data_IF_473230903246
#
_entry.id   IF_473230903246
#
_cell.length_a   1.000
_cell.length_b   1.000
_cell.length_c   1.000
_cell.angle_alpha   90.00
_cell.angle_beta   90.00
_cell.angle_gamma   90.00
#
_symmetry.space_group_name_H-M   'P 1'
#
loop_
_entity.id
_entity.type
_entity.pdbx_description
1 polymer ?
#
# COMPACT_ATOMS: atom_id res chain seq x y z
N UNK A 1 -2.81 -18.21 31.31
CA UNK A 1 -3.50 -18.11 30.45
C UNK A 1 -3.83 -16.60 30.07
N UNK A 2 -3.98 -15.91 30.58
CA UNK A 2 -4.20 -14.53 29.80
C UNK A 2 -2.91 -13.87 29.24
N UNK A 3 -1.84 -14.20 29.70
CA UNK A 3 -0.51 -13.69 29.03
C UNK A 3 -0.64 -14.74 27.68
N UNK A 4 -0.57 -15.66 27.39
CA UNK A 4 -0.67 -16.51 26.45
C UNK A 4 -1.93 -15.89 25.40
N UNK A 5 -3.03 -15.57 25.65
CA UNK A 5 -4.49 -14.83 25.15
C UNK A 5 -3.50 -13.18 24.72
N UNK A 6 -3.23 -13.05 25.18
CA UNK A 6 -2.26 -11.70 25.06
C UNK A 6 -1.40 -11.60 23.88
N UNK A 7 -0.07 -12.78 23.47
CA UNK A 7 0.66 -13.05 23.09
C UNK A 7 -0.37 -13.01 21.62
N UNK A 8 -1.06 -14.02 21.66
CA UNK A 8 -1.97 -14.90 20.25
C UNK A 8 -2.40 -12.77 19.94
N UNK A 9 -3.27 -12.39 20.79
CA UNK A 9 -4.10 -10.78 20.46
C UNK A 9 -3.07 -10.31 19.63
N UNK A 10 -1.63 -10.06 20.38
CA UNK A 10 -0.44 -9.03 20.06
C UNK A 10 -0.09 -9.31 18.14
N UNK A 11 -0.06 -11.07 18.24
CA UNK A 11 0.82 -11.61 16.70
C UNK A 11 -0.24 -11.20 15.93
N UNK A 12 -1.46 -11.51 16.14
CA UNK A 12 -2.55 -10.84 14.98
C UNK A 12 -2.59 -9.87 14.84
N UNK A 13 -2.90 -8.78 15.60
CA UNK A 13 -3.14 -7.73 15.23
C UNK A 13 -1.93 -7.15 14.26
N UNK A 14 -0.45 -7.38 14.70
CA UNK A 14 0.85 -7.15 13.93
C UNK A 14 0.84 -7.70 12.80
N UNK A 15 0.24 -9.16 12.20
CA UNK A 15 0.10 -9.45 11.40
C UNK A 15 -0.48 -9.18 10.30
N UNK A 16 -2.23 -8.76 11.09
CA UNK A 16 -2.76 -7.66 10.24
C UNK A 16 -2.87 -6.61 9.73
N UNK A 17 -1.61 -6.05 10.52
CA UNK A 17 -1.12 -4.53 9.88
C UNK A 17 0.22 -4.71 9.36
N UNK A 18 0.65 -6.09 9.17
CA UNK A 18 1.55 -6.20 8.35
C UNK A 18 0.97 -6.33 7.16
N UNK A 19 -0.09 -7.46 6.85
CA UNK A 19 -0.74 -7.47 5.09
C UNK A 19 -1.20 -6.43 5.08
N UNK A 20 -1.89 -4.63 5.79
CA UNK A 20 -2.06 -3.44 5.17
C UNK A 20 -0.56 -3.04 4.49
N UNK A 21 0.33 -2.87 5.16
CA UNK A 21 1.40 -2.10 5.13
C UNK A 21 1.94 -2.94 3.65
N UNK A 22 2.50 -4.22 3.47
CA UNK A 22 2.19 -4.99 2.17
C UNK A 22 1.47 -4.94 1.43
N UNK A 23 0.03 -4.30 1.64
CA UNK A 23 -0.85 -4.06 -0.02
C UNK A 23 -0.51 -2.58 0.11
N UNK A 24 -0.57 -1.32 0.91
CA UNK A 24 -0.05 -0.45 0.83
C UNK A 24 0.97 -0.04 -0.10
N UNK A 25 2.44 -0.86 0.29
CA UNK A 25 3.61 -1.10 -0.77
C UNK A 25 2.78 -1.22 -2.56
N UNK A 26 2.54 -2.49 -2.24
CA UNK A 26 2.25 -3.13 -3.93
C UNK A 26 1.46 -1.81 -4.92
N UNK A 27 0.13 -1.70 -3.88
CA UNK A 27 -0.80 -0.31 -4.64
C UNK A 27 0.32 0.80 -4.74
N UNK A 28 1.27 1.18 -3.88
CA UNK A 28 2.10 2.45 -4.20
C UNK A 28 3.17 2.23 -5.51
N UNK A 29 3.77 1.05 -5.63
CA UNK A 29 4.25 0.57 -6.88
C UNK A 29 3.53 0.34 -7.95
N UNK A 30 2.45 -0.10 -8.02
CA UNK A 30 1.84 -0.15 -9.20
C UNK A 30 1.11 1.19 -9.53
N UNK A 31 0.65 2.53 -8.68
CA UNK A 31 0.44 3.97 -9.10
C UNK A 31 1.83 4.64 -9.68
N UNK A 32 2.90 4.59 -8.75
CA UNK A 32 3.74 5.23 -9.38
C UNK A 32 4.49 4.32 -10.15
N UNK A 33 4.66 3.33 -10.76
CA UNK A 33 4.73 2.36 -11.82
C UNK A 33 3.91 3.03 -13.19
N UNK A 34 2.47 3.22 -13.18
CA UNK A 34 2.01 4.05 -14.01
C UNK A 34 2.66 5.41 -14.33
N UNK A 35 2.85 6.49 -13.45
CA UNK A 35 3.38 7.35 -13.50
C UNK A 35 4.75 7.30 -14.77
N UNK A 36 5.53 6.86 -14.06
CA UNK A 36 6.70 6.18 -14.53
C UNK A 36 6.78 5.77 -15.82
N UNK A 37 5.79 5.03 -16.29
CA UNK A 37 5.70 4.61 -18.03
C UNK A 37 5.02 5.56 -18.41
N UNK A 38 4.24 6.35 -17.98
CA UNK A 38 3.61 7.96 -18.84
C UNK A 38 4.70 8.59 -18.83
N UNK A 39 5.63 9.37 -18.41
CA UNK A 39 6.69 10.12 -17.94
C UNK A 39 7.64 9.47 -19.23
N UNK A 40 8.10 8.63 -19.25
CA UNK A 40 9.38 7.81 -19.93
C UNK A 40 8.58 7.73 -21.18
N UNK A 41 7.47 7.15 -21.24
CA UNK A 41 6.95 6.85 -23.04
C UNK A 41 7.03 8.09 -23.25
N UNK A 42 6.33 9.04 -22.65
CA UNK A 42 6.29 10.65 -22.86
C UNK A 42 7.52 11.29 -23.73
N UNK A 43 8.26 11.23 -22.72
CA UNK A 43 9.61 11.29 -22.99
C UNK A 43 10.40 10.57 -24.15
N UNK A 44 10.49 9.68 -24.37
CA UNK A 44 10.68 8.52 -25.44
C UNK A 44 9.90 9.33 -26.41
N UNK A 45 8.43 9.44 -27.17
CA UNK A 45 7.87 10.24 -28.24
C UNK A 45 7.88 11.22 -28.66
N UNK A 46 8.10 12.38 -27.31
CA UNK A 46 8.37 13.87 -27.82
C UNK A 46 9.69 14.46 -28.20
N UNK A 47 10.56 13.64 -27.46
CA UNK A 47 11.91 14.36 -27.44
C UNK A 47 12.87 13.22 -28.65
N UNK A 48 12.96 12.05 -28.08
CA UNK A 48 13.85 11.04 -29.08
C UNK A 48 13.25 10.71 -30.60
N UNK A 49 11.97 10.54 -30.88
CA UNK A 49 11.34 10.59 -31.36
C UNK A 49 11.67 11.53 -32.98
N UNK A 50 11.31 12.93 -32.25
CA UNK A 50 11.91 13.94 -32.99
C UNK A 50 13.00 14.45 -32.93
N UNK A 51 14.11 14.16 -32.23
CA UNK A 51 15.46 13.89 -32.68
C UNK A 51 16.04 13.32 -33.81
N UNK A 52 15.01 11.55 -34.24
CA UNK A 52 15.35 11.10 -34.98
C UNK A 52 14.87 11.26 -36.55
N UNK A 53 13.47 11.68 -36.32
CA UNK A 53 12.89 12.27 -37.57
C UNK A 53 12.97 13.64 -37.72
N UNK A 54 13.65 14.58 -37.23
CA UNK A 54 14.64 15.62 -37.83
C UNK A 54 15.46 15.66 -39.05
N UNK A 55 16.30 14.41 -38.21
CA UNK A 55 17.74 13.88 -38.85
C UNK A 55 17.29 13.22 -40.42
N UNK A 56 16.00 12.46 -40.08
CA UNK A 56 15.41 11.55 -41.67
C UNK A 56 15.03 12.44 -42.25
N UNK A 57 14.18 13.87 -42.06
CA UNK A 57 13.52 14.79 -42.72
C UNK A 57 15.22 15.44 -43.69
N UNK A 58 16.09 15.72 -43.23
CA UNK A 58 17.49 16.20 -43.83
C UNK A 58 17.82 14.78 -44.76
N UNK A 59 17.77 14.01 -44.21
CA UNK A 59 18.31 13.17 -45.19
C UNK A 59 17.47 12.43 -46.35
N UNK A 60 16.42 12.60 -46.13
CA UNK A 60 15.06 11.73 -47.08
C UNK A 60 14.73 13.54 -47.76
N UNK A 61 14.82 14.12 -47.49
CA UNK A 61 14.86 15.82 -48.46
C UNK A 61 14.82 15.50 -49.66
N UNK A 62 14.83 14.87 -50.78
CA UNK A 62 14.66 14.82 -51.89
C UNK A 62 13.31 13.97 -52.22
N UNK A 63 12.64 13.58 -51.37
CA UNK A 63 11.31 12.34 -51.70
C UNK A 63 10.36 13.35 -50.57
N UNK A 64 9.66 13.73 -51.32
CA UNK A 64 8.10 14.22 -50.85
C UNK A 64 7.38 13.07 -49.94
N UNK A 65 7.40 12.02 -50.57
CA UNK A 65 6.34 11.16 -50.00
C UNK A 65 6.82 10.33 -48.65
N UNK A 66 8.20 10.32 -48.76
CA UNK A 66 8.99 9.77 -47.06
C UNK A 66 8.76 11.24 -46.42
N UNK A 67 8.90 12.07 -46.67
CA UNK A 67 8.51 13.50 -45.81
C UNK A 67 7.20 13.64 -45.56
N UNK A 68 6.22 13.14 -46.35
CA UNK A 68 5.06 12.92 -45.79
C UNK A 68 4.52 11.88 -44.32
N UNK A 69 5.28 10.93 -44.95
CA UNK A 69 5.38 9.58 -43.92
C UNK A 69 5.80 10.04 -42.04
N UNK A 70 7.17 10.98 -42.36
CA UNK A 70 7.52 11.45 -41.19
C UNK A 70 6.79 12.12 -40.21
N UNK A 71 6.10 13.44 -41.23
CA UNK A 71 5.54 13.62 -40.61
C UNK A 71 4.20 13.30 -40.00
N UNK A 72 3.46 12.15 -40.53
CA UNK A 72 2.64 11.57 -40.16
C UNK A 72 3.00 10.66 -38.88
N UNK A 73 4.19 10.39 -38.49
CA UNK A 73 4.50 9.49 -37.69
C UNK A 73 4.73 10.65 -36.17
N UNK A 74 4.77 11.89 -36.96
CA UNK A 74 4.90 12.43 -35.80
C UNK A 74 3.76 12.92 -34.85
N UNK A 75 2.34 13.07 -36.10
CA UNK A 75 1.27 13.12 -35.71
C UNK A 75 0.73 12.26 -35.07
N UNK A 76 0.90 11.09 -34.77
CA UNK A 76 0.71 9.82 -34.51
C UNK A 76 1.35 10.20 -32.98
N UNK A 77 2.45 9.94 -33.04
CA UNK A 77 3.50 10.79 -31.34
C UNK A 77 2.61 11.69 -30.83
N UNK A 78 2.51 12.70 -31.32
CA UNK A 78 1.93 13.73 -30.50
C UNK A 78 0.31 13.08 -29.80
N UNK A 79 -0.72 12.48 -31.02
CA UNK A 79 -2.16 11.74 -30.31
C UNK A 79 -1.38 10.69 -29.40
N UNK A 80 -0.51 10.05 -29.58
CA UNK A 80 -0.28 9.19 -28.33
C UNK A 80 0.28 9.93 -27.12
N UNK A 81 0.82 11.32 -27.04
CA UNK A 81 1.31 11.91 -25.51
C UNK A 81 0.25 12.67 -25.42
N UNK A 82 -1.24 12.99 -26.23
CA UNK A 82 -1.88 13.88 -25.83
C UNK A 82 -2.91 12.51 -24.96
N UNK A 83 -3.37 11.43 -25.65
CA UNK A 83 -4.00 10.37 -24.70
C UNK A 83 -3.49 10.05 -23.40
N UNK A 84 -1.81 9.90 -22.69
CA UNK A 84 -1.59 9.54 -22.16
C UNK A 84 -1.43 10.89 -20.93
N UNK A 85 -1.55 12.03 -21.31
CA UNK A 85 -2.08 13.37 -21.01
C UNK A 85 -2.79 13.49 -20.06
N UNK A 86 -4.13 12.70 -20.66
CA UNK A 86 -5.08 12.29 -19.91
C UNK A 86 -5.53 11.49 -19.10
N UNK A 87 -4.34 10.68 -18.91
CA UNK A 87 -4.46 9.97 -17.92
C UNK A 87 -4.66 10.44 -16.15
N UNK A 88 -4.38 9.96 -15.24
CA UNK A 88 -5.01 10.60 -13.50
C UNK A 88 -3.24 10.85 -13.64
N UNK A 89 -2.93 11.68 -12.67
CA UNK A 89 -1.54 11.79 -11.76
C UNK A 89 -1.88 11.01 -10.86
N UNK A 90 -0.69 10.20 -10.46
CA UNK A 90 -1.19 9.32 -9.21
C UNK A 90 -0.30 9.45 -8.05
N UNK A 91 0.95 10.82 -8.57
CA UNK A 91 1.84 10.85 -7.61
C UNK A 91 1.13 11.35 -5.80
N UNK A 92 0.43 12.08 -6.08
CA UNK A 92 -0.25 12.66 -4.50
C UNK A 92 -1.15 11.13 -3.80
N UNK A 93 -1.68 10.53 -4.55
CA UNK A 93 -2.00 9.14 -3.66
C UNK A 93 -0.81 8.41 -3.63
N UNK A 94 -0.02 8.30 -4.33
CA UNK A 94 1.62 7.51 -3.83
C UNK A 94 2.32 8.61 -2.50
N UNK A 95 1.95 9.39 -2.98
CA UNK A 95 2.60 10.19 -1.61
C UNK A 95 1.76 9.93 -0.19
N UNK A 96 0.82 10.16 -0.09
CA UNK A 96 0.06 9.66 0.86
C UNK A 96 -0.11 8.56 1.76
N UNK A 97 -0.19 7.73 0.41
CA UNK A 97 0.13 5.84 0.88
C UNK A 97 1.31 5.57 1.51
N UNK A 98 2.49 6.41 1.08
CA UNK A 98 4.02 5.93 1.66
C UNK A 98 3.88 7.16 3.06
N UNK A 99 3.19 7.67 3.31
CA UNK A 99 2.91 8.43 4.67
C UNK A 99 2.21 7.47 5.39
N UNK A 100 1.23 7.52 4.75
CA UNK A 100 0.40 6.25 5.87
C UNK A 100 0.59 4.85 6.01
N UNK A 101 1.63 4.50 5.45
CA UNK A 101 2.53 3.22 5.54
C UNK A 101 3.32 3.33 6.58
N UNK A 102 4.52 4.52 6.64
CA UNK A 102 5.18 5.40 7.76
C UNK A 102 4.90 5.16 8.83
N UNK A 103 3.73 6.04 8.37
CA UNK A 103 2.76 6.15 10.55
C UNK A 103 2.49 4.57 10.89
N UNK A 104 1.75 4.07 9.91
CA UNK A 104 1.47 3.04 10.72
C UNK A 104 1.88 1.72 10.89
N UNK A 105 3.34 1.69 10.23
CA UNK A 105 4.58 0.74 10.83
C UNK A 105 5.29 1.70 12.13
N UNK A 106 5.62 2.95 12.19
CA UNK A 106 5.96 3.33 13.33
C UNK A 106 4.95 3.07 14.95
N UNK A 107 3.47 3.56 14.54
CA UNK A 107 2.67 3.20 15.55
C UNK A 107 2.30 1.75 16.14
N UNK A 108 2.61 0.81 14.61
CA UNK A 108 2.56 -0.21 15.30
C UNK A 108 3.64 -1.14 15.93
N UNK A 109 5.13 -0.52 15.48
CA UNK A 109 6.57 -0.88 16.02
C UNK A 109 6.19 -0.45 17.74
N UNK A 110 5.97 0.43 18.27
CA UNK A 110 5.61 0.24 19.68
C UNK A 110 4.64 0.10 20.30
N UNK A 111 3.27 -0.06 19.89
CA UNK A 111 2.06 -0.89 20.20
C UNK A 111 2.46 -2.68 20.38
N UNK A 112 3.37 -2.88 19.08
CA UNK A 112 3.66 -4.03 19.59
C UNK A 112 4.79 -4.49 20.60
N UNK A 113 5.76 -3.50 20.72
CA UNK A 113 6.94 -3.46 21.88
C UNK A 113 6.25 -3.08 23.17
N UNK A 114 5.35 -2.59 23.13
CA UNK A 114 4.91 -2.09 24.83
C UNK A 114 4.35 -3.49 25.25
N UNK A 115 2.81 -3.87 24.27
CA UNK A 115 2.49 -5.33 25.01
C UNK A 115 3.91 -6.20 25.31
N UNK A 116 4.81 -6.66 24.59
CA UNK A 116 5.80 -7.31 25.27
C UNK A 116 6.31 -7.37 26.23
N UNK A 117 6.68 -6.20 26.85
CA UNK A 117 7.07 -5.14 27.92
C UNK A 117 5.76 -5.47 28.60
N UNK A 118 4.56 -5.20 28.71
CA UNK A 118 3.81 -5.48 29.49
C UNK A 118 3.09 -6.98 29.96
N UNK A 119 3.48 -7.84 28.91
CA UNK A 119 4.00 -9.09 29.55
C UNK A 119 4.25 -9.65 30.52
N UNK A 120 6.13 -9.39 29.93
CA UNK A 120 6.93 -9.66 31.15
C UNK A 120 6.41 -8.91 32.13
N UNK A 121 6.14 -7.70 32.41
CA UNK A 121 5.92 -7.17 33.67
C UNK A 121 4.94 -7.82 34.49
N UNK A 122 3.60 -8.45 33.68
CA UNK A 122 2.75 -9.03 34.37
C UNK A 122 3.57 -10.44 34.91
N UNK A 123 4.42 -11.20 33.83
CA UNK A 123 5.15 -12.59 34.92
C UNK A 123 5.72 -12.43 35.57
N UNK A 124 7.02 -10.88 35.84
CA UNK A 124 7.67 -11.00 36.46
C UNK A 124 7.08 -11.01 38.16
N UNK A 125 5.66 -9.82 37.96
CA UNK A 125 4.51 -9.85 39.44
C UNK A 125 4.31 -11.31 39.87
N UNK A 126 3.83 -11.96 38.48
CA UNK A 126 3.05 -13.40 39.20
C UNK A 126 4.35 -14.03 39.58
N UNK A 127 5.59 -13.90 39.49
CA UNK A 127 6.56 -14.71 39.85
C UNK A 127 6.96 -13.70 41.43
N UNK A 128 7.42 -12.85 41.86
CA UNK A 128 7.25 -12.23 42.89
C UNK A 128 6.10 -12.65 43.66
N UNK A 129 4.70 -12.67 43.30
CA UNK A 129 3.57 -13.21 44.30
C UNK A 129 4.07 -14.24 44.73
N UNK A 130 4.42 -15.44 43.92
CA UNK A 130 4.46 -16.95 44.52
C UNK A 130 6.07 -17.19 45.27
N UNK A 131 6.93 -16.07 45.37
CA UNK A 131 8.20 -15.75 45.81
C UNK A 131 8.10 -15.68 47.32
N UNK A 132 6.46 -14.18 47.39
CA UNK A 132 6.66 -13.73 48.24
C UNK A 132 5.46 -14.15 49.45
N UNK A 133 4.75 -15.14 48.77
CA UNK A 133 4.19 -16.10 49.52
C UNK A 133 4.72 -17.75 49.72
N UNK A 134 5.50 -17.89 49.12
CA UNK A 134 6.39 -18.84 50.44
C UNK A 134 7.50 -18.93 50.92
N UNK A 135 8.11 -17.29 50.31
CA UNK A 135 8.99 -16.73 51.43
C UNK A 135 8.39 -16.28 52.95
N UNK A 136 6.91 -16.00 52.51
CA UNK A 136 6.66 -15.15 53.46
C UNK A 136 6.69 -14.01 54.10
N UNK A 137 7.80 -13.43 52.84
CA UNK A 137 8.62 -11.95 53.13
C UNK A 137 7.69 -10.65 53.22
N UNK A 138 7.49 -9.91 54.28
CA UNK A 138 6.40 -8.54 54.47
C UNK A 138 6.85 -7.64 53.43
N UNK A 139 8.60 -7.28 53.06
CA UNK A 139 9.04 -6.84 52.28
C UNK A 139 8.72 -6.53 50.36
N UNK A 140 8.50 -8.30 50.17
CA UNK A 140 8.26 -9.08 49.25
C UNK A 140 6.87 -8.45 48.54
N UNK A 141 5.69 -8.59 49.84
CA UNK A 141 4.35 -8.70 49.57
C UNK A 141 4.06 -6.90 49.81
N UNK A 142 5.01 -6.22 50.01
CA UNK A 142 5.10 -4.44 50.06
C UNK A 142 4.97 -4.20 48.41
N UNK A 143 6.08 -4.80 47.90
CA UNK A 143 6.33 -4.55 46.45
C UNK A 143 5.29 -5.12 45.81
N UNK A 144 4.94 -6.01 46.00
CA UNK A 144 3.92 -6.66 45.14
C UNK A 144 2.63 -5.85 45.04
N UNK A 145 2.00 -6.05 45.87
CA UNK A 145 1.20 -4.70 46.06
C UNK A 145 1.00 -2.90 45.45
N UNK A 146 2.10 -2.59 45.72
CA UNK A 146 2.58 -1.45 44.95
C UNK A 146 2.75 -1.95 43.07
N UNK A 147 3.43 -2.91 42.89
CA UNK A 147 3.92 -3.36 41.57
C UNK A 147 2.21 -3.80 41.21
N UNK A 148 1.55 -4.34 41.24
CA UNK A 148 0.19 -4.93 41.30
C UNK A 148 -0.94 -3.72 41.20
N UNK A 149 -0.87 -2.62 41.64
CA UNK A 149 -1.47 -1.34 41.38
C UNK A 149 -0.99 -0.78 40.54
N UNK A 150 0.58 -0.61 39.75
CA UNK A 150 0.24 -0.14 38.82
C UNK A 150 -0.05 -0.96 37.87
N UNK A 151 0.23 -2.48 37.42
CA UNK A 151 -0.30 -3.55 36.03
C UNK A 151 -1.76 -3.31 36.48
N UNK A 152 -2.41 -2.90 37.18
CA UNK A 152 -3.84 -2.80 37.62
C UNK A 152 -4.61 -1.44 36.43
N UNK A 153 -3.78 -0.39 36.84
CA UNK A 153 -3.97 0.97 36.34
C UNK A 153 -3.52 0.55 34.74
N UNK A 154 -2.10 -0.21 34.54
CA UNK A 154 -2.14 -0.51 33.11
C UNK A 154 -2.90 -0.98 32.47
N UNK A 155 -3.68 -2.03 33.06
CA UNK A 155 -4.19 -3.16 32.60
C UNK A 155 -5.73 -2.36 31.82
N UNK A 156 -6.34 -1.34 32.76
CA UNK A 156 -7.24 -0.34 32.63
C UNK A 156 -7.55 -0.04 31.65
N UNK A 157 -6.01 1.14 31.27
CA UNK A 157 -5.53 1.90 30.43
C UNK A 157 -5.31 1.44 29.04
N UNK A 158 -4.45 -0.06 29.27
CA UNK A 158 -4.64 -0.96 27.64
C UNK A 158 -6.26 -1.03 27.34
N UNK A 159 -7.14 -1.93 28.04
CA UNK A 159 -8.61 -1.82 27.48
C UNK A 159 -9.37 -0.75 27.15
N UNK A 160 -8.66 0.47 27.51
CA UNK A 160 -9.47 1.57 27.18
C UNK A 160 -9.28 1.94 25.84
N UNK A 161 -7.50 1.74 25.10
CA UNK A 161 -6.86 2.14 24.10
C UNK A 161 -7.47 1.13 23.22
N UNK A 162 -7.38 -0.21 23.20
CA UNK A 162 -7.62 -1.50 22.51
C UNK A 162 -8.78 -1.31 22.48
N UNK A 163 -9.92 -0.75 23.33
CA UNK A 163 -11.63 -0.47 22.78
C UNK A 163 -12.05 0.58 22.27
N UNK A 164 -11.36 1.58 22.09
CA UNK A 164 -10.84 2.34 21.51
C UNK A 164 -10.67 2.46 20.04
N UNK A 165 -9.78 1.93 19.45
CA UNK A 165 -8.99 1.36 18.51
C UNK A 165 -9.98 0.62 18.05
N UNK A 166 -10.09 -0.57 18.25
CA UNK A 166 -11.35 -1.46 17.72
C UNK A 166 -12.55 -0.68 17.17
N UNK A 167 -12.97 -0.01 17.91
CA UNK A 167 -14.48 0.56 17.88
C UNK A 167 -13.87 1.39 16.11
N UNK A 168 -12.77 2.34 16.41
CA UNK A 168 -12.61 3.03 15.39
C UNK A 168 -12.59 2.45 14.12
N UNK A 169 -11.44 1.11 14.28
CA UNK A 169 -11.08 0.06 13.00
C UNK A 169 -12.67 -0.44 12.54
N UNK A 170 -13.49 -0.74 13.68
CA UNK A 170 -15.00 -1.41 13.01
C UNK A 170 -15.33 -0.15 12.25
N UNK A 171 -15.69 0.93 12.62
CA UNK A 171 -16.21 1.87 11.95
C UNK A 171 -15.96 1.95 10.44
N UNK A 172 -14.47 2.42 10.69
CA UNK A 172 -14.05 2.45 9.09
C UNK A 172 -14.75 0.95 8.06
N UNK A 173 -14.83 -0.11 9.24
CA UNK A 173 -14.45 -1.29 8.23
C UNK A 173 -16.09 -1.91 8.19
N UNK A 174 -17.08 -1.21 8.19
CA UNK A 174 -18.59 -1.09 7.94
C UNK A 174 -19.01 -0.21 6.79
N UNK A 175 -18.08 0.71 6.13
CA UNK A 175 -18.01 1.29 5.12
C UNK A 175 -16.76 1.84 4.59
N UNK A 176 -15.73 1.11 4.40
CA UNK A 176 -14.29 1.60 3.76
C UNK A 176 -14.06 2.20 2.27
N UNK A 177 -15.18 1.57 1.27
CA UNK A 177 -15.43 2.34 0.22
C UNK A 177 -15.34 4.03 0.49
N UNK A 178 -16.77 4.46 0.99
CA UNK A 178 -17.07 5.44 1.59
C UNK A 178 -15.43 6.65 1.56
N UNK A 179 -15.14 5.83 3.08
CA UNK A 179 -13.54 6.42 3.65
C UNK A 179 -12.85 6.67 2.09
N UNK A 180 -12.49 5.75 1.26
CA UNK A 180 -11.39 6.28 0.68
C UNK A 180 -11.85 6.88 -0.70
N UNK A 181 -13.52 6.84 -0.90
CA UNK A 181 -14.40 8.19 -1.70
C UNK A 181 -13.72 9.47 -1.52
N UNK A 182 -14.08 9.29 -0.13
CA UNK A 182 -14.28 11.26 0.47
C UNK A 182 -12.38 11.70 0.70
N UNK A 183 -11.71 10.29 1.04
CA UNK A 183 -10.60 11.10 0.83
C UNK A 183 -9.89 11.68 -0.29
N UNK A 184 -10.38 10.41 -1.25
CA UNK A 184 -9.28 10.49 -2.64
C UNK A 184 -10.21 11.84 -3.79
N UNK A 185 -11.52 12.36 -3.27
CA UNK A 185 -12.10 13.24 -3.66
C UNK A 185 -11.15 14.33 -4.51
N UNK A 186 -10.22 14.88 -4.06
CA UNK A 186 -9.23 16.46 -4.64
C UNK A 186 -8.83 15.96 -5.62
N UNK A 187 -7.96 14.39 -5.81
CA UNK A 187 -6.70 14.26 -6.59
C UNK A 187 -7.83 13.45 -7.62
N UNK A 188 -8.16 12.02 -7.00
CA UNK A 188 -9.10 11.53 -8.75
C UNK A 188 -10.47 11.58 -8.79
N UNK A 189 -10.64 11.45 -10.07
CA UNK A 189 -12.30 10.92 -10.37
C UNK A 189 -13.04 10.26 -9.87
N UNK A 190 -14.00 10.23 -9.50
CA UNK A 190 -14.88 9.07 -8.46
C UNK A 190 -15.21 8.06 -9.63
N UNK A 191 -15.49 8.21 -10.62
CA UNK A 191 -15.55 6.92 -11.74
C UNK A 191 -14.12 6.25 -11.53
N UNK A 192 -12.82 6.58 -11.78
CA UNK A 192 -12.04 6.05 -11.48
C UNK A 192 -11.74 5.77 -9.80
N UNK A 193 -12.45 5.84 -9.13
CA UNK A 193 -11.73 5.62 -7.44
C UNK A 193 -12.78 3.94 -7.82
N UNK A 194 -13.79 4.46 -8.05
CA UNK A 194 -15.27 3.13 -8.67
C UNK A 194 -14.69 2.25 -9.02
N UNK A 195 -13.97 2.45 -10.23
CA UNK A 195 -13.55 1.41 -11.36
C UNK A 195 -12.34 0.32 -10.38
N UNK A 196 -11.93 1.03 -9.52
CA UNK A 196 -10.60 0.36 -8.84
C UNK A 196 -11.69 -0.43 -7.51
N UNK A 197 -12.37 -0.35 -6.84
CA UNK A 197 -13.19 -0.23 -5.68
C UNK A 197 -14.08 -1.30 -5.47
N UNK A 198 -14.47 -1.58 -6.80
CA UNK A 198 -16.07 -2.52 -7.24
C UNK A 198 -15.44 -3.37 -7.86
N UNK A 199 -14.52 -3.11 -9.32
CA UNK A 199 -13.70 -4.09 -10.48
C UNK A 199 -14.63 -4.62 -10.64
N UNK A 200 -15.70 -4.11 -11.02
CA UNK A 200 -17.23 -5.43 -11.68
C UNK A 200 -16.77 -5.53 -12.92
N UNK A 201 -17.11 -7.14 -13.70
CA UNK A 201 -17.09 -7.33 -14.84
C UNK A 201 -17.94 -6.76 -15.98
N UNK A 202 -18.80 -5.98 -15.26
CA UNK A 202 -19.93 -5.01 -16.43
C UNK A 202 -19.25 -3.69 -16.44
N UNK A 203 -18.42 -3.43 -16.06
CA UNK A 203 -17.97 -1.67 -16.16
C UNK A 203 -16.74 -2.04 -17.01
N UNK A 204 -16.61 -1.30 -18.07
CA UNK A 204 -15.54 -0.42 -19.24
C UNK A 204 -14.19 0.05 -18.47
N UNK A 205 -13.49 -0.66 -18.29
CA UNK A 205 -11.99 0.38 -18.28
C UNK A 205 -11.99 1.83 -18.39
N UNK A 206 -12.10 3.03 -17.76
CA UNK A 206 -12.21 4.23 -18.21
C UNK A 206 -11.14 4.43 -18.96
N UNK A 207 -9.88 4.23 -18.96
CA UNK A 207 -8.96 3.85 -19.68
C UNK A 207 -8.85 3.58 -20.97
N UNK A 208 -9.69 2.89 -21.09
CA UNK A 208 -10.39 1.47 -22.88
C UNK A 208 -10.11 2.54 -23.80
N UNK A 209 -10.72 3.87 -23.87
CA UNK A 209 -10.30 4.73 -25.08
C UNK A 209 -8.99 4.90 -25.20
N UNK A 210 -8.05 5.61 -24.35
CA UNK A 210 -6.71 6.31 -24.40
C UNK A 210 -5.61 4.94 -24.42
N UNK A 211 -5.83 3.79 -24.25
CA UNK A 211 -5.62 2.53 -24.54
C UNK A 211 -5.60 2.24 -25.83
N UNK A 212 -6.70 1.92 -26.30
CA UNK A 212 -7.01 1.95 -27.57
C UNK A 212 -6.57 2.66 -28.71
N UNK A 213 -6.75 4.16 -28.69
CA UNK A 213 -5.47 4.90 -29.44
C UNK A 213 -4.42 5.06 -29.41
N UNK A 214 -3.67 4.75 -28.27
CA UNK A 214 -2.11 4.50 -28.28
C UNK A 214 -1.94 2.77 -29.13
N UNK A 215 -2.64 2.49 -28.89
CA UNK A 215 -2.23 0.70 -29.36
C UNK A 215 -2.83 1.51 -31.16
N UNK A 216 -3.61 1.57 -31.72
CA UNK A 216 -3.87 2.21 -32.97
C UNK A 216 -2.92 2.98 -33.92
N UNK A 217 -2.28 3.93 -32.77
CA UNK A 217 -1.52 4.86 -33.55
C UNK A 217 -0.27 4.53 -33.32
N UNK A 218 0.47 3.19 -32.40
CA UNK A 218 1.73 2.88 -32.48
C UNK A 218 1.70 1.49 -33.74
N UNK A 219 0.85 0.95 -34.11
CA UNK A 219 0.87 0.11 -34.65
C UNK A 219 1.07 0.65 -36.10
N UNK A 220 0.30 1.59 -35.89
CA UNK A 220 -0.08 2.54 -37.83
C UNK A 220 1.96 3.02 -37.70
N UNK A 221 2.16 3.58 -36.89
CA UNK A 221 4.05 3.99 -36.67
C UNK A 221 4.67 2.79 -36.86
N UNK A 222 4.89 1.65 -36.73
CA UNK A 222 5.41 0.82 -37.16
C UNK A 222 5.29 0.21 -38.32
N UNK A 223 3.86 -0.02 -39.02
CA UNK A 223 3.73 -0.09 -40.49
C UNK A 223 4.55 0.94 -41.39
N UNK A 224 4.19 2.41 -40.82
CA UNK A 224 4.71 3.28 -42.06
C UNK A 224 6.37 3.47 -41.36
N UNK A 225 7.42 3.14 -40.12
CA UNK A 225 8.44 2.70 -40.10
C UNK A 225 9.03 1.87 -40.80
N UNK A 226 8.52 0.42 -41.09
CA UNK A 226 8.64 -0.69 -41.50
C UNK A 226 9.08 -0.38 -43.31
N UNK A 227 8.05 0.72 -43.75
CA UNK A 227 7.69 0.54 -45.11
C UNK A 227 8.82 1.45 -45.37
N UNK A 228 9.39 2.48 -44.47
CA UNK A 228 10.81 3.32 -45.09
C UNK A 228 11.65 2.79 -44.65
N UNK A 229 11.76 1.43 -43.91
CA UNK A 229 13.11 0.68 -43.91
C UNK A 229 13.45 -0.35 -45.05
N UNK A 230 12.17 -0.42 -45.97
CA UNK A 230 12.09 -1.79 -46.88
C UNK A 230 12.50 -0.93 -47.93
N UNK A 231 11.94 0.15 -48.65
CA UNK A 231 11.65 1.10 -49.42
C UNK A 231 12.77 1.92 -49.33
N UNK A 232 13.36 2.79 -48.54
CA UNK A 232 14.11 4.00 -48.49
C UNK A 232 15.33 3.62 -48.21
N UNK A 233 15.69 2.66 -47.76
CA UNK A 233 17.07 2.55 -47.27
C UNK A 233 17.86 1.88 -48.66
N UNK A 234 17.57 1.57 -49.52
CA UNK A 234 18.54 0.99 -50.84
C UNK A 234 18.86 2.58 -51.59
N UNK A 235 18.07 3.46 -51.20
CA UNK A 235 18.00 4.76 -52.32
C UNK A 235 18.82 5.61 -50.91
N UNK A 236 18.75 5.57 -49.65
CA UNK A 236 19.26 6.09 -48.29
C UNK A 236 19.90 5.63 -47.82
N UNK A 237 21.16 4.90 -47.51
CA UNK A 237 21.57 3.95 -46.81
C UNK A 237 22.10 4.68 -45.69
N UNK A 238 22.28 5.94 -45.43
CA UNK A 238 22.99 6.85 -44.59
C UNK A 238 21.52 7.24 -43.53
N UNK A 239 20.15 6.78 -43.92
CA UNK A 239 18.90 6.72 -43.07
C UNK A 239 18.88 5.60 -42.04
N UNK A 240 19.49 4.26 -42.23
CA UNK A 240 19.34 3.07 -41.28
C UNK A 240 19.74 3.11 -39.74
N UNK A 241 20.61 3.96 -39.37
CA UNK A 241 20.57 4.44 -37.99
C UNK A 241 19.67 5.00 -37.36
N UNK A 242 18.90 6.09 -37.91
CA UNK A 242 17.30 7.19 -37.32
C UNK A 242 16.49 5.61 -37.68
N UNK A 243 16.06 5.31 -38.63
CA UNK A 243 15.08 4.47 -39.11
C UNK A 243 15.18 3.22 -38.11
N UNK A 244 16.08 2.63 -37.95
CA UNK A 244 16.07 1.83 -36.68
C UNK A 244 15.97 2.06 -35.27
N UNK A 245 16.59 3.35 -34.62
CA UNK A 245 16.47 3.90 -33.75
C UNK A 245 14.81 4.35 -33.38
N UNK A 246 14.21 4.68 -34.36
CA UNK A 246 12.70 4.83 -34.62
C UNK A 246 12.29 3.26 -33.73
N UNK A 247 12.56 2.75 -34.85
CA UNK A 247 11.87 0.97 -34.93
C UNK A 247 12.11 0.45 -33.36
N UNK A 248 12.93 0.59 -32.69
CA UNK A 248 13.70 0.64 -31.21
C UNK A 248 12.62 1.74 -30.13
N UNK A 249 12.40 2.45 -30.35
CA UNK A 249 11.56 3.39 -29.74
C UNK A 249 10.29 2.59 -29.74
N UNK A 250 9.42 2.52 -30.80
CA UNK A 250 8.47 2.34 -31.12
C UNK A 250 8.10 0.62 -30.33
N UNK A 251 9.49 -0.16 -30.49
CA UNK A 251 8.92 -1.42 -29.75
C UNK A 251 8.99 -1.43 -27.91
N UNK A 252 9.96 -0.18 -27.84
CA UNK A 252 9.84 0.26 -26.70
C UNK A 252 8.31 0.84 -25.63
N UNK A 253 7.79 1.45 -26.74
CA UNK A 253 6.45 2.21 -26.65
C UNK A 253 5.68 1.34 -26.49
N UNK A 254 5.73 -0.20 -27.18
CA UNK A 254 4.74 -1.16 -27.30
C UNK A 254 5.22 -1.81 -25.96
N UNK A 255 6.05 -2.39 -25.67
CA UNK A 255 6.07 -2.79 -24.63
C UNK A 255 5.58 -1.61 -22.85
N UNK A 256 5.57 -0.81 -22.98
CA UNK A 256 5.41 0.51 -22.25
C UNK A 256 3.75 0.42 -22.20
N UNK A 257 3.44 0.21 -23.41
CA UNK A 257 1.80 0.03 -23.19
C UNK A 257 0.96 -1.18 -22.87
N UNK A 258 1.88 -2.66 -22.70
CA UNK A 258 1.52 -3.52 -22.50
C UNK A 258 1.66 -3.56 -20.86
N UNK A 259 2.51 -2.80 -20.33
CA UNK A 259 3.01 -2.70 -19.04
C UNK A 259 1.51 -1.94 -17.94
N UNK A 260 1.74 -1.03 -19.11
CA UNK A 260 0.56 0.42 -18.57
C UNK A 260 -1.02 -0.30 -18.33
N UNK A 261 -1.28 -1.21 -19.26
CA UNK A 261 -2.43 -2.09 -19.42
C UNK A 261 -2.62 -2.54 -18.10
N UNK A 262 -1.35 -3.47 -18.09
CA UNK A 262 -1.64 -4.39 -16.87
C UNK A 262 -1.83 -3.62 -15.43
N UNK A 263 -1.08 -2.75 -15.50
CA UNK A 263 -1.22 -1.83 -14.19
C UNK A 263 -2.71 -0.89 -14.19
N UNK A 264 -3.37 -0.63 -15.43
CA UNK A 264 -4.25 0.27 -15.06
C UNK A 264 -5.61 -0.68 -15.07
N UNK A 265 -5.60 -2.26 -15.06
CA UNK A 265 -6.33 -3.23 -14.87
C UNK A 265 -6.37 -2.90 -13.01
N UNK A 266 -8.06 -3.22 -12.82
CA UNK A 266 -8.34 -2.94 -11.49
C UNK A 266 -8.04 -4.28 -10.76
N UNK A 267 -8.05 -5.48 -11.17
CA UNK A 267 -7.94 -6.36 -10.69
C UNK A 267 -7.04 -6.63 -9.80
N UNK A 268 -5.48 -5.98 -10.10
CA UNK A 268 -4.23 -5.83 -9.27
C UNK A 268 -4.95 -4.98 -8.04
N UNK A 269 -5.17 -4.14 -8.05
CA UNK A 269 -5.40 -2.86 -6.98
C UNK A 269 -6.50 -2.92 -6.10
N UNK A 270 -7.75 -3.28 -6.51
CA UNK A 270 -8.79 -4.32 -6.31
C UNK A 270 -8.11 -5.21 -5.05
N UNK A 271 -7.00 -6.28 -5.73
CA UNK A 271 -6.95 -7.56 -4.89
C UNK A 271 -5.95 -6.65 -3.38
N UNK A 272 -5.21 -5.68 -3.88
CA UNK A 272 -4.31 -4.74 -3.03
C UNK A 272 -5.52 -4.50 -1.42
N UNK A 273 -6.59 -3.69 -2.42
CA UNK A 273 -7.37 -2.87 -1.20
C UNK A 273 -8.45 -4.18 -0.41
N UNK A 274 -8.42 -5.44 -1.00
CA UNK A 274 -9.39 -6.80 -0.24
C UNK A 274 -8.15 -7.21 0.79
N UNK A 275 -6.82 -7.02 0.31
CA UNK A 275 -5.74 -7.82 1.34
C UNK A 275 -5.53 -6.80 2.55
N UNK A 276 -5.81 -5.66 2.41
CA UNK A 276 -5.59 -4.56 3.11
C UNK A 276 -7.05 -4.35 4.38
N UNK A 277 -7.75 -4.54 3.39
CA UNK A 277 -9.21 -5.15 4.28
C UNK A 277 -9.22 -5.87 5.04
N UNK A 278 -8.86 -7.32 4.62
CA UNK A 278 -8.73 -8.32 5.21
C UNK A 278 -7.63 -8.38 6.39
N UNK A 279 -6.71 -7.88 6.40
CA UNK A 279 -5.76 -7.55 7.14
C UNK A 279 -6.22 -6.71 8.32
N UNK A 280 -6.99 -5.51 8.12
CA UNK A 280 -7.46 -4.65 8.86
C UNK A 280 -8.77 -4.75 9.89
N UNK A 281 -9.31 -5.37 9.23
CA UNK A 281 -10.96 -5.51 9.24
C UNK A 281 -11.23 -6.95 10.17
N UNK A 282 -10.80 -8.11 9.82
CA UNK A 282 -10.81 -9.34 10.35
C UNK A 282 -9.67 -9.33 11.21
N UNK A 283 -8.09 -9.66 10.83
CA UNK A 283 -7.03 -10.19 11.67
C UNK A 283 -6.73 -8.72 12.95
N UNK A 284 -6.75 -8.11 12.06
CA UNK A 284 -6.69 -6.45 13.23
C UNK A 284 -7.69 -6.71 14.39
N UNK A 285 -8.49 -6.33 14.35
CA UNK A 285 -10.11 -6.59 14.78
C UNK A 285 -9.83 -7.91 15.85
N UNK A 286 -9.50 -9.00 15.56
CA UNK A 286 -9.51 -9.78 16.23
C UNK A 286 -8.68 -9.82 16.94
N UNK A 287 -7.69 -9.30 16.55
CA UNK A 287 -6.34 -9.42 17.54
C UNK A 287 -6.69 -7.88 18.90
N UNK A 288 -7.00 -7.31 18.64
CA UNK A 288 -7.81 -6.20 19.15
C UNK A 288 -8.42 -7.07 20.26
N UNK A 289 -9.52 -7.26 19.96
CA UNK A 289 -10.40 -8.23 20.61
C UNK A 289 -9.84 -8.96 21.76
N UNK A 290 -8.61 -9.81 21.64
CA UNK A 290 -8.02 -10.39 22.49
C UNK A 290 -7.13 -9.73 23.20
N UNK A 291 -6.39 -8.58 23.13
CA UNK A 291 -5.73 -7.73 23.63
C UNK A 291 -6.64 -7.57 24.68
N UNK A 292 -7.74 -6.96 24.41
CA UNK A 292 -9.15 -6.76 25.54
C UNK A 292 -9.34 -7.55 26.40
N UNK A 293 -9.52 -8.87 25.53
CA UNK A 293 -9.40 -9.73 26.85
C UNK A 293 -8.33 -9.95 27.45
N UNK A 294 -7.63 -9.90 27.42
CA UNK A 294 -5.76 -10.24 27.72
C UNK A 294 -5.75 -8.85 28.94
N UNK A 295 -6.17 -7.64 28.86
CA UNK A 295 -6.03 -6.51 29.49
C UNK A 295 -7.49 -7.23 30.37
N UNK A 296 -8.73 -7.34 30.36
CA UNK A 296 -9.33 -7.96 31.25
C UNK A 296 -9.13 -8.62 32.60
N UNK A 297 -8.90 -9.78 31.90
CA UNK A 297 -8.43 -10.81 32.79
C UNK A 297 -7.00 -10.33 34.07
N UNK A 298 -5.85 -9.63 32.85
CA UNK A 298 -5.51 -9.48 34.01
C UNK A 298 -5.86 -8.26 35.51
N UNK A 299 -6.95 -7.41 34.79
CA UNK A 299 -7.34 -6.31 35.41
C UNK A 299 -8.26 -7.08 36.47
N UNK A 300 -9.05 -7.91 36.30
CA UNK A 300 -9.89 -9.29 37.34
C UNK A 300 -8.51 -9.80 38.44
N UNK A 301 -7.44 -10.42 37.55
CA UNK A 301 -6.67 -11.37 38.60
C UNK A 301 -6.12 -10.29 39.27
N UNK A 302 -5.46 -8.97 39.38
CA UNK A 302 -4.55 -7.75 40.09
C UNK A 302 -5.26 -7.46 41.01
N UNK A 303 -7.07 -7.08 40.87
CA UNK A 303 -7.81 -6.43 41.25
C UNK A 303 -7.69 -7.49 43.17
N UNK A 304 -8.32 -9.18 42.61
CA UNK A 304 -8.17 -10.18 43.31
C UNK A 304 -7.01 -10.52 44.61
N UNK A 305 -5.64 -9.85 43.75
CA UNK A 305 -4.49 -10.24 44.43
C UNK A 305 -4.60 -8.88 45.58
N UNK A 306 -4.84 -7.75 45.16
CA UNK A 306 -4.56 -6.45 45.67
C UNK A 306 -5.68 -6.52 47.03
N UNK A 307 -6.86 -7.05 46.54
CA UNK A 307 -7.38 -7.23 48.19
C UNK A 307 -7.54 -8.33 48.94
N UNK A 308 -6.78 -9.59 48.52
CA UNK A 308 -6.49 -10.43 49.42
C UNK A 308 -5.22 -10.15 49.47
N UNK A 309 -4.12 -9.24 49.32
CA UNK A 309 -3.24 -8.80 50.16
C UNK A 309 -3.30 -8.67 51.53
N UNK A 310 -3.93 -7.78 51.77
CA UNK A 310 -4.58 -7.29 53.43
C UNK A 310 -4.31 -8.24 53.96
N UNK A 311 -5.31 -9.24 53.45
CA UNK A 311 -5.47 -10.20 54.90
C UNK A 311 -4.52 -11.53 54.77
N UNK A 312 -3.70 -11.59 53.88
CA UNK A 312 -2.50 -12.32 53.88
C UNK A 312 -1.29 -11.96 55.09
N UNK A 313 -1.22 -10.89 54.49
CA UNK A 313 -0.69 -9.63 55.41
C UNK A 313 -1.16 -10.03 57.05
N UNK A 314 -1.71 -9.75 57.14
CA UNK A 314 -2.59 -10.21 58.77
C UNK A 314 -2.28 -11.25 59.06
N UNK A 315 -2.39 -12.80 58.72
CA UNK A 315 -2.34 -13.88 58.95
C UNK A 315 -0.72 -14.33 59.10
N UNK A 316 -0.19 -13.70 58.31
CA UNK A 316 1.52 -13.65 58.27
C UNK A 316 1.94 -12.50 59.42
N UNK A 317 1.01 -11.78 60.41
CA UNK A 317 1.61 -10.75 61.57
C UNK A 317 1.34 -11.44 62.85
N UNK A 318 -0.08 -12.46 62.37
CA UNK A 318 -1.00 -13.44 63.90
C UNK A 318 0.75 -14.59 64.42
N UNK A 319 1.53 -14.83 63.25
CA UNK A 319 2.78 -15.64 63.97
C UNK A 319 3.93 -15.35 64.29
#
# INVERSE_FOLDING_TARGET
>A
TAVGIGFYGNSETNDGVYQLLYALDNANHTLSGIDTLVAGTTQQLQVALEQHVGRLSEVLAARADYLQTLKFLQQLAGSIVLQLSALPVWHSVSTDLTALAADVSFVEYYRWLSYLLFFILVLTICLLACLGLAKRSRCLLAVMLCCGLLTLVLSWASMAVDTAAAVGTSDFCVAPDKFIMNQTESDISAEVVHYYLYCEQSLSSPFQQALTIFQRSLTTMQMQTQGLIQFALPLFPTAEKDLLGVQQLLNASETSLHQLTAMLDCRGLHKDYLDALIGICYDGVEGLLYLGLFSLLVAASFSTLVCATPRAWRLLAGR
#
